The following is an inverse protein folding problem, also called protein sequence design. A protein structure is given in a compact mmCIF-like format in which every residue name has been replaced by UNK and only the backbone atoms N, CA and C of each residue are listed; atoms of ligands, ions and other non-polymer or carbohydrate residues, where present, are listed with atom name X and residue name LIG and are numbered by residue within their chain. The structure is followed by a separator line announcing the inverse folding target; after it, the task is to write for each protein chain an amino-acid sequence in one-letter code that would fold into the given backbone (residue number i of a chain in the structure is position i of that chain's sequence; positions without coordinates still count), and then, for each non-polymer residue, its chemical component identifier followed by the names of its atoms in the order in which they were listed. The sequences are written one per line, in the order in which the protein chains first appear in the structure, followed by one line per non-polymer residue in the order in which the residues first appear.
data_IF_088253374675
#
_entry.id   IF_088253374675
#
_cell.length_a   1.000
_cell.length_b   1.000
_cell.length_c   1.000
_cell.angle_alpha   90.00
_cell.angle_beta   90.00
_cell.angle_gamma   90.00
#
_symmetry.space_group_name_H-M   'P 1'
#
loop_
_entity.id
_entity.type
_entity.pdbx_description
1 polymer ?
#
# COMPACT_ATOMS: atom_id res chain seq x y z
N UNK A 1 5.44 -19.26 -17.38
CA UNK A 1 6.47 -19.01 -15.92
C UNK A 1 4.64 -18.92 -15.00
N UNK A 2 4.27 -19.93 -14.42
CA UNK A 2 3.04 -20.26 -13.65
C UNK A 2 2.71 -19.65 -12.98
N UNK A 3 3.86 -18.54 -12.33
CA UNK A 3 3.68 -17.69 -10.74
C UNK A 3 4.76 -16.37 -11.16
N UNK A 4 4.61 -15.56 -10.10
CA UNK A 4 5.13 -14.44 -9.75
C UNK A 4 6.49 -14.85 -9.54
N UNK A 5 7.14 -14.02 -9.78
CA UNK A 5 8.15 -13.62 -9.09
C UNK A 5 8.36 -13.62 -8.13
N UNK A 6 9.39 -14.56 -7.27
CA UNK A 6 9.53 -14.51 -5.47
C UNK A 6 9.58 -13.31 -5.05
N UNK A 7 10.33 -12.11 -5.54
CA UNK A 7 10.11 -10.75 -5.41
C UNK A 7 9.21 -9.91 -5.66
N UNK A 8 8.44 -9.96 -6.38
CA UNK A 8 6.65 -9.87 -6.79
C UNK A 8 6.12 -10.01 -5.42
N UNK A 9 6.05 -11.31 -4.70
CA UNK A 9 5.49 -11.87 -3.76
C UNK A 9 6.32 -11.56 -2.86
N UNK A 10 6.87 -11.22 -2.36
CA UNK A 10 7.60 -10.83 -1.04
C UNK A 10 7.59 -9.58 -0.93
N UNK A 11 7.32 -8.46 -1.63
CA UNK A 11 7.15 -6.85 -1.71
C UNK A 11 5.39 -7.55 -1.85
N UNK A 12 5.09 -7.80 -2.01
CA UNK A 12 3.59 -7.85 -1.92
C UNK A 12 3.10 -8.00 -0.57
N UNK A 13 3.62 -9.37 0.15
CA UNK A 13 2.77 -9.33 1.41
C UNK A 13 4.10 -8.41 2.55
N UNK A 14 4.88 -7.83 2.59
CA UNK A 14 5.53 -6.98 3.10
C UNK A 14 4.62 -5.34 2.90
N UNK A 15 4.41 -5.10 1.44
CA UNK A 15 3.17 -4.28 1.61
C UNK A 15 1.97 -4.22 2.25
N UNK A 16 1.09 -4.90 2.10
CA UNK A 16 0.36 -5.65 3.23
C UNK A 16 0.39 -5.66 4.56
N UNK A 17 1.69 -5.79 5.20
CA UNK A 17 1.79 -5.92 6.52
C UNK A 17 2.40 -4.21 7.21
N UNK A 18 2.96 -3.53 6.25
CA UNK A 18 2.82 -2.43 6.67
C UNK A 18 1.24 -1.51 6.34
N UNK A 19 0.52 -1.78 5.32
CA UNK A 19 -0.86 -0.79 5.15
C UNK A 19 -1.46 -1.63 6.31
N UNK A 20 -1.60 -3.24 6.84
CA UNK A 20 -2.09 -2.98 8.14
C UNK A 20 -2.25 -2.22 9.60
N UNK A 21 -0.56 -1.84 9.45
CA UNK A 21 0.10 -1.56 10.86
C UNK A 21 -0.46 0.03 10.23
N UNK A 22 -0.15 0.75 9.54
CA UNK A 22 -0.63 1.96 9.13
C UNK A 22 -2.16 2.52 9.61
N UNK A 23 -3.15 1.45 9.05
CA UNK A 23 -4.64 1.52 9.46
C UNK A 23 -4.31 1.10 10.99
N UNK A 24 -4.23 -0.18 11.33
CA UNK A 24 -4.60 -0.38 13.25
C UNK A 24 -3.82 0.95 13.94
N UNK A 25 -2.74 1.52 13.07
CA UNK A 25 -2.19 2.91 14.32
C UNK A 25 -3.29 3.68 14.38
N UNK A 26 -3.94 3.84 13.35
CA UNK A 26 -5.40 5.09 13.41
C UNK A 26 -6.20 4.62 14.11
N UNK A 27 -7.00 3.17 13.67
CA UNK A 27 -8.11 3.10 14.56
C UNK A 27 -7.88 2.92 15.73
N UNK A 28 -6.62 2.53 16.49
CA UNK A 28 -6.35 1.93 17.83
C UNK A 28 -6.17 3.15 18.69
N UNK A 29 -5.13 4.54 18.12
CA UNK A 29 -5.59 5.74 18.04
C UNK A 29 -6.67 6.21 19.58
N UNK A 30 -7.75 6.18 18.53
CA UNK A 30 -8.92 6.83 19.64
C UNK A 30 -9.22 6.03 20.62
N UNK A 31 -8.16 5.08 21.00
CA UNK A 31 -8.29 4.37 22.19
C UNK A 31 -7.86 4.65 23.82
N UNK A 32 -6.86 5.45 23.05
CA UNK A 32 -6.05 6.22 24.36
C UNK A 32 -5.81 7.60 24.16
N UNK A 33 -5.74 8.32 25.38
CA UNK A 33 -6.19 9.87 25.56
C UNK A 33 -5.46 10.88 24.56
N UNK A 34 -6.44 11.74 23.89
CA UNK A 34 -5.54 12.92 23.20
C UNK A 34 -4.35 13.23 23.89
N UNK A 35 -3.57 13.60 23.15
CA UNK A 35 -1.79 14.12 23.76
C UNK A 35 -1.28 12.60 24.54
N UNK A 36 -1.50 12.02 24.76
CA UNK A 36 -0.54 11.20 25.84
C UNK A 36 0.30 10.47 25.07
N UNK A 37 1.34 10.23 25.30
CA UNK A 37 2.31 9.24 24.89
C UNK A 37 2.08 8.18 23.48
N UNK A 38 1.07 7.06 23.72
CA UNK A 38 0.55 6.40 23.17
C UNK A 38 -0.08 6.55 22.33
N UNK A 39 -0.94 7.76 22.27
CA UNK A 39 -2.20 8.47 21.18
C UNK A 39 -0.80 9.08 19.90
N UNK A 40 -0.05 10.00 20.95
CA UNK A 40 1.24 10.59 19.48
C UNK A 40 2.20 9.32 18.87
N UNK A 41 2.54 8.11 19.71
CA UNK A 41 3.23 6.91 19.07
C UNK A 41 2.17 6.51 18.00
N UNK A 42 1.09 6.21 18.21
CA UNK A 42 0.19 5.56 16.97
C UNK A 42 0.04 6.91 15.91
N UNK A 43 0.17 8.19 16.43
CA UNK A 43 0.43 9.11 14.82
C UNK A 43 1.68 9.03 13.93
N UNK A 44 2.80 8.87 15.04
CA UNK A 44 4.05 8.70 14.00
C UNK A 44 4.17 7.51 13.17
N UNK A 45 3.58 6.32 14.42
CA UNK A 45 3.34 5.07 13.59
C UNK A 45 3.09 5.40 12.50
N UNK A 46 2.09 5.63 12.07
CA UNK A 46 1.07 6.08 11.34
C UNK A 46 1.85 6.26 9.85
N UNK A 47 2.21 7.60 10.15
CA UNK A 47 3.06 8.51 9.53
C UNK A 47 4.24 7.71 8.62
N UNK A 48 5.26 7.47 9.60
CA UNK A 48 6.15 6.56 9.15
C UNK A 48 6.28 5.13 8.32
N UNK A 49 5.13 4.27 8.75
CA UNK A 49 4.83 3.52 7.95
C UNK A 49 3.98 3.62 6.50
N UNK A 50 3.37 5.05 6.65
CA UNK A 50 3.11 5.40 5.74
C UNK A 50 3.78 5.62 4.31
N UNK A 51 5.11 6.37 4.89
CA UNK A 51 5.65 6.74 4.05
C UNK A 51 6.57 5.55 3.56
N UNK A 52 6.74 4.28 4.68
CA UNK A 52 7.26 3.32 3.97
C UNK A 52 6.57 2.26 2.72
N UNK A 53 5.34 2.23 2.94
CA UNK A 53 4.21 2.27 2.21
C UNK A 53 4.62 3.07 0.57
N UNK A 54 5.02 3.83 1.21
CA UNK A 54 5.25 5.00 -0.58
C UNK A 54 6.05 4.64 -1.21
N UNK A 55 7.35 4.14 -0.49
CA UNK A 55 8.46 3.48 -1.39
C UNK A 55 8.43 1.82 -1.33
N UNK A 56 7.62 0.98 -0.78
CA UNK A 56 7.74 -0.14 -1.46
C UNK A 56 6.52 0.04 -2.33
N UNK A 57 5.56 0.64 -2.68
CA UNK A 57 5.05 1.08 -3.80
C UNK A 57 5.96 1.00 -4.87
N UNK A 58 6.90 2.58 -4.88
CA UNK A 58 7.49 2.62 -6.10
C UNK A 58 8.74 1.55 -6.46
N UNK A 59 9.01 0.92 -5.73
CA UNK A 59 9.74 -0.47 -5.76
C UNK A 59 8.68 -1.92 -6.40
N UNK A 60 7.57 -2.24 -6.47
CA UNK A 60 6.79 -2.78 -7.05
C UNK A 60 6.42 -1.96 -8.17
N UNK A 61 6.24 -1.19 -8.54
CA UNK A 61 6.24 -0.32 -9.83
C UNK A 61 7.47 -0.74 -10.43
N UNK A 62 8.38 -0.67 -10.10
CA UNK A 62 9.99 -0.91 -10.93
C UNK A 62 9.70 -2.18 -10.90
N UNK A 63 9.50 -3.00 -10.09
CA UNK A 63 9.65 -4.82 -10.70
C UNK A 63 8.58 -4.82 -11.27
N UNK A 64 7.34 -4.66 -11.37
CA UNK A 64 6.09 -5.05 -12.18
C UNK A 64 7.08 -4.71 -13.72
N UNK A 65 7.05 -3.50 -13.97
CA UNK A 65 7.79 -3.28 -15.46
C UNK A 65 9.13 -4.02 -15.73
N UNK A 66 9.55 -4.39 -14.52
CA UNK A 66 10.59 -5.91 -15.31
C UNK A 66 10.57 -7.06 -15.06
N UNK A 67 9.44 -7.50 -14.84
CA UNK A 67 8.99 -9.06 -14.52
C UNK A 67 7.34 -9.09 -15.22
N UNK A 68 7.35 -9.89 -15.88
CA UNK A 68 5.90 -10.13 -17.03
C UNK A 68 5.52 -11.05 -15.57
N UNK A 69 3.91 -10.42 -15.85
CA UNK A 69 2.64 -11.47 -15.25
C UNK A 69 2.52 -12.56 -15.48
N UNK A 70 2.28 -13.71 -14.65
CA UNK A 70 2.03 -14.82 -15.40
C UNK A 70 0.47 -14.91 -15.89
N UNK A 71 0.48 -16.21 -16.97
CA UNK A 71 -0.65 -15.99 -17.62
C UNK A 71 -2.04 -16.66 -16.75
N UNK A 72 -2.85 -16.25 -17.01
CA UNK A 72 -3.73 -16.74 -16.07
C UNK A 72 -4.71 -18.11 -16.73
N UNK A 73 -5.08 -19.22 -16.96
CA UNK A 73 -5.18 -20.36 -17.51
C UNK A 73 -6.63 -21.12 -16.51
N UNK A 74 -7.53 -21.15 -17.34
CA UNK A 74 -8.14 -20.65 -18.31
C UNK A 74 -8.10 -19.15 -18.61
N UNK A 75 -7.77 -18.20 -19.66
CA UNK A 75 -8.12 -16.82 -19.33
C UNK A 75 -9.75 -16.85 -18.99
N UNK A 76 -10.02 -15.59 -18.11
CA UNK A 76 -10.92 -15.20 -17.70
C UNK A 76 -11.71 -14.45 -19.21
N UNK A 77 -13.33 -14.05 -19.19
CA UNK A 77 -13.52 -12.90 -19.18
C UNK A 77 -13.12 -11.64 -19.49
N UNK A 78 -13.13 -11.11 -21.03
CA UNK A 78 -12.00 -9.96 -20.78
C UNK A 78 -13.15 -8.35 -20.15
N UNK A 79 -14.42 -8.72 -19.15
CA UNK A 79 -14.58 -7.56 -18.49
C UNK A 79 -13.99 -7.80 -17.18
N UNK A 80 -13.64 -9.07 -16.74
CA UNK A 80 -12.88 -9.17 -15.47
C UNK A 80 -11.81 -8.68 -15.83
N UNK A 81 -11.20 -9.08 -16.46
CA UNK A 81 -9.54 -8.78 -16.76
C UNK A 81 -9.20 -7.04 -16.77
N UNK A 82 -10.28 -6.61 -17.74
CA UNK A 82 -10.21 -5.07 -17.54
C UNK A 82 -11.12 -4.54 -16.37
N UNK A 83 -11.96 -5.21 -15.48
CA UNK A 83 -11.92 -4.71 -13.89
C UNK A 83 -10.82 -5.01 -12.51
N UNK A 84 -10.32 -5.71 -13.12
CA UNK A 84 -9.18 -6.07 -12.36
C UNK A 84 -7.97 -5.37 -12.66
N UNK A 85 -7.24 -4.55 -13.76
CA UNK A 85 -6.65 -3.99 -14.26
C UNK A 85 -6.98 -2.30 -13.69
N UNK A 86 -8.23 -1.75 -13.74
CA UNK A 86 -8.85 -0.90 -12.82
C UNK A 86 -8.08 -0.45 -11.94
N UNK A 87 -8.88 -1.69 -11.25
CA UNK A 87 -8.64 -1.95 -9.24
C UNK A 87 -7.25 -1.69 -8.95
N UNK A 88 -6.53 -2.24 -9.95
CA UNK A 88 -4.77 -2.72 -9.86
C UNK A 88 -4.58 -1.11 -9.82
N UNK A 89 -4.96 -0.42 -11.05
CA UNK A 89 -4.68 1.20 -11.16
C UNK A 89 -4.96 1.64 -9.98
N UNK A 90 -6.27 1.72 -9.37
CA UNK A 90 -6.94 2.81 -8.55
C UNK A 90 -6.12 2.43 -7.33
N UNK A 91 -5.61 0.80 -6.75
CA UNK A 91 -4.76 1.00 -5.91
C UNK A 91 -3.34 1.70 -5.89
N UNK A 92 -3.05 1.69 -6.95
CA UNK A 92 -1.56 2.45 -7.01
C UNK A 92 -2.03 3.70 -6.80
N UNK A 93 -2.82 4.26 -7.65
CA UNK A 93 -3.18 5.98 -7.49
C UNK A 93 -3.56 6.37 -5.80
N UNK A 94 -3.78 5.60 -5.51
CA UNK A 94 -4.92 5.82 -3.82
C UNK A 94 -2.97 5.65 -2.43
N UNK A 95 -2.21 4.36 -3.01
CA UNK A 95 -1.26 4.43 -2.01
C UNK A 95 0.17 5.15 -2.36
N UNK A 96 0.09 5.62 -3.57
CA UNK A 96 0.96 6.84 -4.04
C UNK A 96 0.57 7.66 -3.08
N UNK A 97 -0.83 8.58 -3.57
CA UNK A 97 -1.39 9.71 -3.31
C UNK A 97 -1.90 10.49 -2.10
N UNK A 98 -1.90 9.17 -0.90
CA UNK A 98 -2.62 9.41 0.45
C UNK A 98 -1.23 10.06 1.33
N UNK A 99 -0.04 9.06 1.27
CA UNK A 99 0.77 9.45 1.12
C UNK A 99 1.61 11.13 1.51
N UNK A 100 1.31 11.84 0.34
CA UNK A 100 1.63 12.84 -0.53
C UNK A 100 0.44 13.97 0.11
N UNK A 101 -0.64 13.47 0.39
CA UNK A 101 -1.92 14.27 0.66
C UNK A 101 -1.57 14.31 2.29
N UNK A 102 -1.30 13.79 3.27
CA UNK A 102 -0.61 12.89 4.23
C UNK A 102 0.84 14.32 4.91
N UNK A 103 1.50 14.20 4.10
CA UNK A 103 2.73 14.90 3.79
C UNK A 103 2.27 16.96 3.65
N UNK A 104 1.65 16.86 2.81
CA UNK A 104 0.72 18.24 2.41
C UNK A 104 0.03 18.73 2.93
N UNK A 105 -0.70 17.68 4.21
CA UNK A 105 -1.81 18.41 5.73
C UNK A 105 -1.01 18.65 6.37
N UNK A 106 0.33 18.30 6.96
CA UNK A 106 1.28 18.20 8.06
C UNK A 106 2.11 19.17 7.42
N UNK A 107 2.67 19.91 6.31
CA UNK A 107 3.10 20.91 5.64
C UNK A 107 2.12 22.49 6.29
N UNK A 108 0.68 22.11 5.90
CA UNK A 108 0.35 23.24 5.89
C UNK A 108 -0.75 23.48 6.95
N UNK A 109 -1.11 22.54 8.30
CA UNK A 109 -1.61 22.95 9.33
C UNK A 109 -1.00 23.08 10.73
#
# INVERSE_FOLDING_TARGET
MNRFSKTQIYLHWITLLFVAITYAAMELRGWFPKGSSTYLLMRETHYNAGIFVWVLMFSRLIIKHRYSDPSIVPPPPAWQMKAASLMHIMLYITFLALPLLGIALMAYS
#
